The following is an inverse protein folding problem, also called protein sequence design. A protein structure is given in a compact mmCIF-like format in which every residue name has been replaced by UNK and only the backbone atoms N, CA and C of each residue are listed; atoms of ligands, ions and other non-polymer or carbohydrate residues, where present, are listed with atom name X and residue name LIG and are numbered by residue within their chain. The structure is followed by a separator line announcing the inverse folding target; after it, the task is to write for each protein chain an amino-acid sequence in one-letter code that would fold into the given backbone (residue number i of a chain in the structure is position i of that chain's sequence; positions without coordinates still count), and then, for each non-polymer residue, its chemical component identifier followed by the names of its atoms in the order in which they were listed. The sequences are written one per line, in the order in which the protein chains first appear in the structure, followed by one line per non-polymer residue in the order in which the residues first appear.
data_IF_184378809619
#
_entry.id   IF_184378809619
#
_cell.length_a   1.000
_cell.length_b   1.000
_cell.length_c   1.000
_cell.angle_alpha   90.00
_cell.angle_beta   90.00
_cell.angle_gamma   90.00
#
_symmetry.space_group_name_H-M   'P 1'
#
loop_
_entity.id
_entity.type
_entity.pdbx_description
1 polymer ?
#
# COMPACT_ATOMS: atom_id res chain seq x y z
N UNK A 1 16.37 -47.22 62.46
CA UNK A 1 15.09 -46.89 61.13
C UNK A 1 14.62 -45.60 60.93
N UNK A 2 15.51 -45.19 59.68
CA UNK A 2 15.27 -43.85 59.34
C UNK A 2 14.83 -43.84 58.05
N UNK A 3 13.32 -43.59 58.38
CA UNK A 3 12.45 -43.21 57.46
C UNK A 3 12.56 -42.06 56.75
N UNK A 4 13.15 -41.43 55.27
CA UNK A 4 13.65 -40.15 54.19
C UNK A 4 12.01 -40.55 53.49
N UNK A 5 11.38 -39.24 54.12
CA UNK A 5 10.43 -38.93 53.56
C UNK A 5 10.88 -38.17 51.93
N UNK A 6 10.65 -38.44 50.72
CA UNK A 6 11.10 -37.54 49.20
C UNK A 6 9.32 -36.63 49.10
N UNK A 7 10.32 -35.49 49.15
CA UNK A 7 8.94 -34.39 48.71
C UNK A 7 9.30 -34.21 47.49
N UNK A 8 8.43 -34.82 46.50
CA UNK A 8 8.38 -34.60 45.16
C UNK A 8 7.40 -32.92 44.89
N UNK A 9 8.58 -31.96 44.51
CA UNK A 9 7.90 -30.91 43.40
C UNK A 9 7.32 -30.94 42.53
N UNK A 10 6.13 -30.41 42.70
CA UNK A 10 5.65 -30.13 41.18
C UNK A 10 5.80 -29.29 40.68
N UNK A 11 6.59 -29.37 39.51
CA UNK A 11 6.76 -27.84 38.73
C UNK A 11 5.87 -27.50 37.56
N UNK A 12 4.67 -27.01 38.01
CA UNK A 12 3.51 -26.61 37.05
C UNK A 12 4.62 -25.84 35.76
N UNK A 13 4.55 -25.96 34.55
CA UNK A 13 5.19 -25.53 34.08
C UNK A 13 3.86 -24.44 33.26
N UNK A 14 3.60 -23.08 33.09
CA UNK A 14 2.54 -22.56 32.81
C UNK A 14 2.99 -22.24 31.57
N UNK A 15 2.54 -22.75 30.40
CA UNK A 15 3.21 -22.68 28.83
C UNK A 15 1.91 -21.38 28.93
N UNK A 16 2.33 -19.94 28.56
CA UNK A 16 1.62 -18.66 28.02
C UNK A 16 1.76 -18.95 26.97
N UNK A 17 0.69 -19.16 26.63
CA UNK A 17 0.21 -18.94 25.02
C UNK A 17 0.54 -17.55 24.55
N UNK A 18 1.66 -16.52 23.94
CA UNK A 18 1.11 -15.66 23.20
C UNK A 18 0.21 -15.58 21.98
N UNK A 19 -0.87 -15.20 22.78
CA UNK A 19 -1.92 -14.93 21.36
C UNK A 19 -1.35 -13.71 21.03
N UNK A 20 -0.83 -13.95 19.61
CA UNK A 20 -0.17 -12.77 18.36
C UNK A 20 -1.37 -12.17 18.11
N UNK A 21 -1.78 -11.46 18.51
CA UNK A 21 -3.24 -10.53 18.06
C UNK A 21 -2.81 -10.54 16.53
N UNK A 22 -3.28 -11.47 15.59
CA UNK A 22 -3.12 -10.94 14.34
C UNK A 22 -4.30 -9.52 14.08
N UNK A 23 -3.54 -8.31 14.26
CA UNK A 23 -3.33 -6.36 14.11
C UNK A 23 -4.71 -6.85 12.91
N UNK A 24 -5.79 -6.83 12.69
CA UNK A 24 -6.33 -6.15 11.58
C UNK A 24 -6.33 -5.31 10.77
N UNK A 25 -5.66 -5.30 10.09
CA UNK A 25 -4.86 -4.03 9.41
C UNK A 25 -5.88 -3.50 8.42
N UNK A 26 -7.53 -3.13 9.45
CA UNK A 26 -8.28 -2.29 8.97
C UNK A 26 -7.99 -0.81 8.82
N UNK A 27 -7.82 -0.16 7.67
CA UNK A 27 -7.55 1.25 7.27
C UNK A 27 -8.11 1.79 8.51
N UNK A 28 -7.94 3.07 8.77
CA UNK A 28 -8.84 4.08 9.58
C UNK A 28 -9.56 4.60 8.56
N UNK A 29 -11.32 4.95 9.03
CA UNK A 29 -12.15 6.13 7.86
C UNK A 29 -11.11 7.12 7.44
N UNK A 30 -10.82 7.71 6.24
CA UNK A 30 -10.28 8.52 5.65
C UNK A 30 -11.23 10.37 6.60
N UNK A 31 -10.34 11.11 6.97
CA UNK A 31 -10.44 12.20 8.16
C UNK A 31 -10.95 13.26 6.77
N UNK A 32 -10.85 13.31 5.64
CA UNK A 32 -10.74 14.57 4.90
C UNK A 32 -11.60 13.70 3.94
N UNK A 33 -12.38 14.87 3.03
CA UNK A 33 -13.58 14.89 2.14
C UNK A 33 -12.92 14.43 0.74
N UNK A 34 -13.81 13.07 0.33
CA UNK A 34 -12.83 12.30 -0.60
C UNK A 34 -13.63 13.23 -2.19
N UNK A 35 -12.42 13.64 -2.69
CA UNK A 35 -12.67 14.51 -3.82
C UNK A 35 -13.41 13.86 -5.29
N UNK A 36 -13.95 14.48 -5.82
CA UNK A 36 -14.48 14.14 -7.14
C UNK A 36 -12.95 13.90 -8.50
N UNK A 37 -13.82 13.05 -9.03
CA UNK A 37 -12.79 12.87 -10.18
C UNK A 37 -13.60 12.27 -11.54
N UNK A 38 -12.21 12.34 -12.38
CA UNK A 38 -12.71 12.21 -13.65
C UNK A 38 -13.04 10.64 -13.83
N UNK A 39 -14.37 10.57 -14.86
CA UNK A 39 -15.07 9.19 -15.42
C UNK A 39 -14.27 8.05 -15.90
N UNK A 40 -13.29 8.87 -16.51
CA UNK A 40 -12.16 7.94 -17.61
C UNK A 40 -10.76 8.76 -17.41
N UNK A 41 -10.27 8.05 -18.13
CA UNK A 41 -8.62 8.13 -18.60
C UNK A 41 -9.05 9.80 -19.72
N UNK A 42 -7.73 10.67 -18.93
CA UNK A 42 -7.02 10.57 -17.81
C UNK A 42 -7.70 10.21 -16.81
N UNK A 43 -7.28 9.76 -15.62
CA UNK A 43 -8.16 9.90 -14.51
C UNK A 43 -7.51 10.43 -13.16
N UNK A 44 -7.94 11.67 -12.93
CA UNK A 44 -7.68 12.47 -12.01
C UNK A 44 -8.58 12.59 -10.96
N UNK A 45 -8.15 13.96 -9.98
CA UNK A 45 -8.72 14.36 -9.28
C UNK A 45 -9.05 15.80 -9.71
N UNK A 46 -10.53 16.50 -9.72
CA UNK A 46 -10.79 17.56 -9.76
C UNK A 46 -10.91 18.36 -8.85
N UNK A 47 -10.53 19.66 -9.41
CA UNK A 47 -9.96 20.97 -7.91
C UNK A 47 -9.32 20.70 -6.94
N UNK A 48 -8.67 19.45 -6.80
CA UNK A 48 -7.56 19.29 -5.51
C UNK A 48 -6.14 20.04 -5.74
N UNK A 49 -5.94 20.81 -4.70
CA UNK A 49 -4.67 21.38 -4.93
C UNK A 49 -3.42 20.91 -4.66
N UNK A 50 -1.97 20.55 -5.02
CA UNK A 50 -1.43 19.94 -4.98
C UNK A 50 -0.66 20.07 -3.05
N UNK A 51 -0.10 19.10 -2.86
CA UNK A 51 0.54 18.75 -1.39
C UNK A 51 1.96 18.57 -1.70
N UNK A 52 3.28 19.69 -2.24
CA UNK A 52 3.96 19.25 -2.34
C UNK A 52 5.29 18.85 -1.32
N UNK A 53 4.91 19.72 -0.25
CA UNK A 53 5.89 19.03 0.92
C UNK A 53 5.34 17.07 1.05
N UNK A 54 3.96 17.23 1.87
CA UNK A 54 3.41 16.08 1.28
C UNK A 54 3.98 14.86 0.40
N UNK A 55 4.02 15.37 -1.11
CA UNK A 55 4.52 14.23 -2.24
C UNK A 55 5.80 14.21 -2.12
N UNK A 56 6.76 15.10 -1.56
CA UNK A 56 7.96 14.87 -1.48
C UNK A 56 8.32 13.96 -0.43
N UNK A 57 7.77 13.71 0.83
CA UNK A 57 7.71 12.79 1.60
C UNK A 57 7.10 11.41 1.26
N UNK A 58 6.37 11.34 0.51
CA UNK A 58 5.72 10.05 -0.09
C UNK A 58 6.95 9.92 -0.76
N UNK A 59 7.86 10.23 -1.70
CA UNK A 59 8.73 9.93 -2.52
C UNK A 59 10.07 9.54 -1.76
N UNK A 60 10.42 10.71 -0.64
CA UNK A 60 11.42 9.89 0.20
C UNK A 60 11.24 8.64 0.41
N UNK A 61 10.30 8.10 1.27
CA UNK A 61 9.94 6.92 1.82
C UNK A 61 10.03 5.97 1.62
N UNK A 62 8.91 5.97 -0.32
CA UNK A 62 9.19 4.97 -1.85
C UNK A 62 10.51 4.76 -2.33
N UNK A 63 11.30 5.57 -2.37
CA UNK A 63 12.89 5.61 -2.48
C UNK A 63 13.65 4.65 -1.35
N UNK A 64 12.69 4.45 -0.27
CA UNK A 64 14.15 3.58 0.50
C UNK A 64 13.21 1.90 0.30
N UNK A 65 11.86 1.89 -0.68
CA UNK A 65 11.58 0.52 -0.86
C UNK A 65 12.88 -0.36 -1.97
N UNK A 66 12.85 -1.76 -0.94
CA UNK A 66 14.05 -2.24 -1.92
C UNK A 66 13.79 -2.25 -3.68
N UNK A 67 15.03 -1.85 -4.17
CA UNK A 67 15.24 -2.36 -6.06
C UNK A 67 14.13 -1.09 -6.38
N UNK A 68 13.87 -0.12 -5.45
CA UNK A 68 12.65 0.80 -6.03
C UNK A 68 14.00 1.94 -6.49
N UNK A 69 13.22 2.33 -7.74
CA UNK A 69 13.61 3.58 -8.69
C UNK A 69 12.74 4.63 -8.55
N UNK A 70 13.03 6.09 -8.66
CA UNK A 70 12.37 6.62 -9.04
C UNK A 70 12.08 7.41 -10.18
N UNK A 71 11.41 7.89 -11.24
CA UNK A 71 12.12 8.45 -12.49
C UNK A 71 10.33 8.90 -13.22
N UNK A 72 10.49 9.62 -14.75
CA UNK A 72 9.52 9.81 -15.52
C UNK A 72 8.43 8.27 -15.45
N UNK A 73 7.51 8.45 -15.42
CA UNK A 73 6.63 7.41 -15.38
C UNK A 73 6.32 7.34 -17.12
N UNK A 74 5.97 5.99 -17.22
CA UNK A 74 6.18 5.03 -18.27
C UNK A 74 4.62 5.19 -18.98
N UNK A 75 3.37 5.35 -18.24
CA UNK A 75 2.39 5.09 -18.37
C UNK A 75 1.41 5.97 -17.61
N UNK A 76 1.37 7.69 -17.39
CA UNK A 76 0.82 8.16 -16.50
C UNK A 76 1.47 9.89 -17.47
N UNK A 77 0.34 11.00 -17.02
CA UNK A 77 0.43 12.38 -16.88
C UNK A 77 1.75 12.66 -17.50
N UNK A 78 2.19 13.71 -17.90
CA UNK A 78 3.73 14.92 -18.26
C UNK A 78 3.46 15.07 -16.70
N UNK A 79 4.90 15.06 -16.31
CA UNK A 79 4.68 15.34 -14.42
C UNK A 79 4.81 14.56 -13.77
N UNK A 80 4.16 13.31 -13.59
CA UNK A 80 4.16 12.52 -12.67
C UNK A 80 4.96 11.73 -12.88
N UNK A 81 5.22 10.95 -11.57
CA UNK A 81 6.90 10.35 -10.78
C UNK A 81 6.59 8.48 -11.03
N UNK A 82 6.85 7.89 -11.72
CA UNK A 82 7.02 6.23 -11.51
C UNK A 82 7.67 5.87 -11.01
N UNK A 83 6.95 4.62 -10.16
CA UNK A 83 8.11 3.95 -9.48
C UNK A 83 8.84 2.49 -9.68
N UNK A 84 9.46 2.72 -10.30
CA UNK A 84 10.03 1.47 -11.34
C UNK A 84 10.91 0.74 -10.34
N UNK A 85 10.28 -0.65 -10.36
CA UNK A 85 11.09 -1.79 -9.54
C UNK A 85 12.55 -2.29 -10.89
N UNK A 86 13.54 -2.58 -10.03
CA UNK A 86 15.02 -3.13 -10.35
C UNK A 86 14.61 -4.31 -11.00
N UNK A 87 14.98 -4.37 -12.44
CA UNK A 87 14.67 -6.00 -13.28
C UNK A 87 14.89 -7.32 -13.19
N UNK A 88 16.23 -7.70 -11.46
CA UNK A 88 16.25 -8.13 -10.72
C UNK A 88 15.02 -8.73 -9.81
N UNK A 89 14.03 -7.66 -9.07
CA UNK A 89 13.17 -7.62 -8.35
C UNK A 89 12.16 -8.80 -8.92
N UNK A 90 12.07 -9.64 -7.80
CA UNK A 90 10.65 -10.93 -8.85
C UNK A 90 9.57 -10.10 -8.36
N UNK A 91 8.76 -10.69 -9.16
CA UNK A 91 7.66 -9.96 -9.31
C UNK A 91 6.23 -11.43 -9.38
N UNK A 92 5.60 -11.14 -7.76
CA UNK A 92 4.48 -12.52 -8.01
C UNK A 92 3.42 -12.25 -8.82
N UNK A 93 3.09 -10.49 -9.34
CA UNK A 93 2.04 -10.29 -9.76
C UNK A 93 1.96 -9.59 -10.80
N UNK A 94 3.28 -10.13 -12.17
CA UNK A 94 3.79 -9.77 -12.93
C UNK A 94 2.25 -8.81 -14.07
N UNK A 95 1.12 -9.76 -13.90
CA UNK A 95 -0.11 -9.45 -14.94
C UNK A 95 -0.75 -7.79 -14.42
N UNK A 96 -0.60 -7.57 -13.38
CA UNK A 96 -1.12 -5.89 -12.82
C UNK A 96 -0.81 -4.73 -12.71
N UNK A 97 0.80 -5.05 -13.86
CA UNK A 97 2.08 -3.52 -13.68
C UNK A 97 1.43 -2.76 -15.55
N UNK A 98 1.00 -1.93 -15.43
CA UNK A 98 0.32 -1.55 -16.49
C UNK A 98 1.61 -1.23 -17.94
N UNK A 99 2.51 -0.68 -17.57
CA UNK A 99 3.88 -1.00 -18.15
C UNK A 99 5.37 -1.00 -18.07
N UNK A 100 6.13 -1.39 -18.55
CA UNK A 100 7.35 -1.89 -17.76
C UNK A 100 7.67 -2.70 -16.72
N UNK A 101 8.03 -1.62 -15.96
CA UNK A 101 7.66 -2.48 -14.41
C UNK A 101 7.68 -1.27 -13.31
N UNK A 102 6.84 -0.21 -14.16
CA UNK A 102 6.16 0.74 -12.98
C UNK A 102 4.87 -0.30 -12.32
N UNK A 103 5.22 -0.10 -10.81
CA UNK A 103 4.12 -0.48 -9.89
C UNK A 103 2.86 0.15 -9.15
N UNK A 104 3.42 1.82 -9.20
CA UNK A 104 3.00 2.76 -9.08
C UNK A 104 3.18 4.12 -9.74
N UNK A 105 2.46 5.30 -9.61
CA UNK A 105 2.82 6.60 -10.12
C UNK A 105 2.45 7.62 -8.98
N UNK A 106 2.75 8.63 -8.68
CA UNK A 106 2.27 9.97 -8.28
C UNK A 106 2.22 11.27 -9.07
N UNK A 107 0.81 11.43 -9.32
CA UNK A 107 0.60 12.47 -10.36
C UNK A 107 1.49 13.78 -9.60
N UNK A 108 0.68 15.04 -10.58
CA UNK A 108 1.26 16.35 -10.06
C UNK A 108 0.25 17.04 -8.61
N UNK A 109 -0.79 16.44 -8.61
CA UNK A 109 -1.69 16.77 -7.61
C UNK A 109 -1.39 15.75 -6.51
N UNK A 110 -0.64 15.04 -6.27
CA UNK A 110 -0.01 14.39 -4.96
C UNK A 110 -1.32 12.64 -4.98
N UNK A 111 -2.24 12.60 -5.76
CA UNK A 111 -2.63 10.89 -6.06
C UNK A 111 -2.04 10.30 -6.53
N UNK A 112 -2.29 9.03 -6.83
CA UNK A 112 -1.40 7.89 -7.38
C UNK A 112 -2.10 7.12 -7.88
N UNK A 113 -1.98 5.96 -8.64
CA UNK A 113 -2.45 5.22 -9.17
C UNK A 113 -1.09 3.85 -8.37
N UNK A 114 -1.68 2.90 -8.16
CA UNK A 114 -1.20 1.42 -7.74
C UNK A 114 -2.12 0.30 -7.80
N UNK A 115 -1.76 -1.05 -8.03
CA UNK A 115 -2.29 -2.31 -8.01
C UNK A 115 -1.85 -2.62 -6.60
N UNK A 116 -3.36 -2.53 -5.65
CA UNK A 116 -3.02 -3.25 -4.29
C UNK A 116 -4.04 -4.62 -4.25
N UNK A 117 -3.50 -5.51 -3.47
CA UNK A 117 -4.47 -7.13 -3.00
C UNK A 117 -6.36 -6.45 -3.45
N UNK A 118 -6.59 -7.51 -3.91
CA UNK A 118 -8.42 -6.77 -4.19
C UNK A 118 -9.20 -6.93 -3.20
N UNK A 119 -8.83 -7.30 -2.21
CA UNK A 119 -9.56 -6.96 -0.85
C UNK A 119 -9.17 -5.68 -0.08
N UNK A 120 -7.98 -5.61 -0.10
CA UNK A 120 -6.95 -3.79 0.38
C UNK A 120 -7.74 -2.95 -0.45
N UNK A 121 -7.68 -3.13 -2.12
CA UNK A 121 -8.35 -2.10 -2.75
C UNK A 121 -9.84 -1.94 -2.25
N UNK A 122 -11.05 -2.93 -1.81
CA UNK A 122 -12.16 -2.73 -1.74
C UNK A 122 -12.02 -2.45 -0.32
N UNK A 123 -11.25 -2.45 0.65
CA UNK A 123 -11.08 -1.37 1.90
C UNK A 123 -10.81 -0.24 1.81
N UNK A 124 -9.71 0.04 1.02
CA UNK A 124 -9.31 1.39 0.48
C UNK A 124 -10.58 2.30 0.19
N UNK A 125 -11.22 1.60 -0.97
CA UNK A 125 -12.91 2.60 -1.36
C UNK A 125 -13.32 2.79 -0.57
N UNK A 126 -13.94 1.54 0.56
CA UNK A 126 -14.99 1.85 1.38
C UNK A 126 -14.16 2.73 2.53
N UNK A 127 -13.15 2.94 3.04
CA UNK A 127 -12.85 3.52 3.55
C UNK A 127 -12.31 5.14 3.42
N UNK A 128 -12.77 5.65 2.32
CA UNK A 128 -12.50 7.07 1.55
C UNK A 128 -11.04 6.82 0.88
N UNK A 129 -9.86 6.11 1.22
CA UNK A 129 -8.90 6.26 0.74
C UNK A 129 -8.59 6.22 -0.80
N UNK A 130 -9.32 5.62 -1.39
CA UNK A 130 -8.95 5.52 -3.17
C UNK A 130 -10.62 5.44 -3.73
N UNK A 131 -10.38 4.91 -5.37
CA UNK A 131 -11.48 4.63 -5.98
C UNK A 131 -10.56 4.28 -6.68
N UNK A 132 -11.64 2.97 -6.96
CA UNK A 132 -11.12 2.28 -8.28
C UNK A 132 -10.87 2.76 -9.87
N UNK A 133 -9.96 2.46 -10.39
CA UNK A 133 -9.68 2.37 -11.63
C UNK A 133 -10.22 2.57 -13.02
N UNK A 134 -10.44 3.38 -13.51
CA UNK A 134 -12.05 2.55 -14.85
C UNK A 134 -10.93 1.30 -15.66
N UNK A 135 -10.00 1.14 -15.37
CA UNK A 135 -9.58 0.34 -16.28
C UNK A 135 -9.42 -1.51 -15.19
N UNK A 136 -9.84 -0.93 -14.13
CA UNK A 136 -9.99 -2.12 -12.72
C UNK A 136 -10.79 -3.55 -13.62
N UNK A 137 -11.67 -2.99 -13.71
CA UNK A 137 -12.78 -4.34 -14.22
C UNK A 137 -12.56 -4.62 -15.46
N UNK A 138 -11.65 -4.65 -16.11
CA UNK A 138 -11.40 -4.39 -18.22
C UNK A 138 -10.39 -5.68 -18.20
N UNK A 139 -9.83 -6.11 -17.11
CA UNK A 139 -8.98 -7.24 -17.32
C UNK A 139 -8.80 -7.94 -16.02
N UNK A 140 -8.85 -9.17 -16.14
CA UNK A 140 -8.63 -10.51 -14.91
C UNK A 140 -7.49 -9.78 -14.49
N UNK A 141 -7.30 -10.13 -12.87
CA UNK A 141 -6.74 -9.44 -11.86
C UNK A 141 -6.29 -8.23 -11.64
N UNK A 142 -6.77 -7.62 -12.36
CA UNK A 142 -6.72 -5.70 -12.29
C UNK A 142 -8.01 -5.09 -11.51
N UNK A 143 -8.59 -6.32 -10.58
CA UNK A 143 -9.57 -5.30 -9.63
C UNK A 143 -8.74 -4.82 -8.37
N UNK A 144 -7.86 -4.97 -8.14
CA UNK A 144 -6.92 -4.12 -7.16
C UNK A 144 -6.24 -2.51 -8.00
N UNK A 145 -6.71 -2.14 -9.03
CA UNK A 145 -5.80 -1.12 -9.64
C UNK A 145 -6.54 0.19 -9.37
N UNK A 146 -6.39 0.69 -8.69
CA UNK A 146 -6.81 2.04 -7.54
C UNK A 146 -6.26 3.64 -8.13
N UNK A 147 -6.78 4.57 -7.96
CA UNK A 147 -6.24 5.88 -7.91
C UNK A 147 -6.17 5.71 -6.32
N UNK A 148 -5.43 6.26 -5.63
CA UNK A 148 -5.28 6.76 -4.36
C UNK A 148 -5.18 8.37 -3.76
N UNK A 149 -5.81 8.97 -3.09
CA UNK A 149 -6.01 10.10 -2.52
C UNK A 149 -4.72 10.91 -2.58
N UNK A 150 -5.15 12.28 -2.72
CA UNK A 150 -3.63 13.28 -2.39
C UNK A 150 -4.09 13.38 -0.71
N UNK A 151 -2.88 12.87 0.12
CA UNK A 151 -3.12 13.01 1.38
C UNK A 151 -2.49 14.49 1.95
N UNK A 152 -3.49 14.88 2.79
CA UNK A 152 -4.02 16.21 3.11
C UNK A 152 -3.26 16.99 4.43
N UNK A 153 -2.93 15.58 5.06
CA UNK A 153 -2.24 15.58 6.53
C UNK A 153 -1.13 14.61 7.09
N UNK A 154 0.10 14.60 8.09
CA UNK A 154 0.76 14.06 7.77
C UNK A 154 0.07 12.41 8.45
N UNK A 155 -1.22 12.21 9.45
CA UNK A 155 -1.34 11.15 9.64
C UNK A 155 -2.39 10.52 8.35
N UNK A 156 -2.15 11.71 7.07
CA UNK A 156 -3.42 10.81 6.08
C UNK A 156 -2.04 10.00 5.22
N UNK A 157 -0.41 10.41 5.15
CA UNK A 157 0.53 10.52 4.41
C UNK A 157 1.14 9.21 4.85
N UNK A 158 0.74 8.85 6.14
CA UNK A 158 1.37 7.65 6.40
C UNK A 158 0.65 6.44 6.06
N UNK A 159 -0.73 7.00 5.85
CA UNK A 159 -2.14 5.78 5.29
C UNK A 159 -1.44 5.75 3.98
N UNK A 160 -1.16 6.62 2.95
CA UNK A 160 -0.71 6.14 2.04
C UNK A 160 0.37 5.88 1.63
N UNK A 161 1.49 5.71 2.14
CA UNK A 161 2.85 5.60 2.45
C UNK A 161 2.47 3.57 2.54
N UNK A 162 1.71 3.66 3.66
CA UNK A 162 1.40 1.97 3.79
C UNK A 162 0.67 1.08 2.89
N UNK A 163 -0.41 2.06 1.82
CA UNK A 163 -0.80 1.95 1.10
C UNK A 163 0.01 1.36 -0.11
N UNK A 164 0.97 1.99 -0.85
CA UNK A 164 2.17 1.76 -1.61
C UNK A 164 2.98 1.02 -1.19
N UNK A 165 3.56 0.57 0.14
CA UNK A 165 4.15 -0.57 0.58
C UNK A 165 3.75 -1.97 0.31
N UNK A 166 2.15 -1.89 0.43
CA UNK A 166 1.38 -2.96 0.61
C UNK A 166 0.80 -2.85 -0.88
N UNK A 167 0.92 -2.42 -1.70
CA UNK A 167 0.71 -2.35 -3.35
C UNK A 167 2.44 -3.11 -3.99
N UNK A 168 3.59 -2.58 -3.64
CA UNK A 168 4.97 -3.00 -4.05
C UNK A 168 5.23 -4.23 -3.00
N UNK A 169 4.31 -4.51 -1.60
CA UNK A 169 4.27 -5.95 -1.21
C UNK A 169 3.74 -6.65 -2.06
N UNK A 170 2.13 -6.61 -2.71
CA UNK A 170 1.46 -7.07 -3.07
C UNK A 170 2.22 -7.82 -4.40
N UNK A 171 2.49 -6.48 -5.63
CA UNK A 171 3.20 -6.66 -6.83
C UNK A 171 4.72 -7.70 -6.56
N UNK A 172 5.31 -7.30 -5.75
CA UNK A 172 7.16 -8.15 -5.61
C UNK A 172 6.85 -9.28 -4.69
N UNK A 173 5.82 -9.49 -4.14
CA UNK A 173 5.59 -11.20 -3.01
C UNK A 173 6.99 -10.55 -2.14
N UNK A 174 7.28 -9.66 -1.98
CA UNK A 174 8.56 -9.20 -0.91
C UNK A 174 7.89 -8.61 0.54
N UNK A 175 7.84 -8.89 1.32
CA UNK A 175 7.32 -7.99 3.33
C UNK A 175 8.47 -6.52 2.87
N UNK A 176 7.79 -5.55 3.46
CA UNK A 176 8.21 -4.44 3.83
C UNK A 176 8.59 -4.47 5.38
N UNK A 177 9.71 -4.50 6.04
CA UNK A 177 9.98 -4.32 7.00
C UNK A 177 9.67 -3.41 7.97
#
# INVERSE_FOLDING_TARGET
MNTKKMIFALVLFVSGASISAAQTDRLPERGTPVPETTNGVPHVQIGVAPEPILSQKLLDRVAQLPGVTLGPTRVSLPGAVGFQLDENTPLAHPEVIVGGREFAHLHPDGSLHASLDPNLAKEAVRTGWAISHPWAFQREGWEGFVMIYTPKTEPELDVVVRLVEQSYAFVTGQSVD
#
